data_IF_522871842600
#
_entry.id   IF_522871842600
#
_cell.length_a   1.000
_cell.length_b   1.000
_cell.length_c   1.000
_cell.angle_alpha   90.00
_cell.angle_beta   90.00
_cell.angle_gamma   90.00
#
_symmetry.space_group_name_H-M   'P 1'
#
loop_
_entity.id
_entity.type
_entity.pdbx_description
1 polymer ?
#
# COMPACT_ATOMS: atom_id res chain seq x y z
N UNK A 1 4.31 66.28 -37.26
CA UNK A 1 5.02 66.82 -35.61
C UNK A 1 5.52 64.89 -35.20
N UNK A 2 6.74 65.12 -34.48
CA UNK A 2 7.36 64.40 -33.56
C UNK A 2 7.34 63.14 -33.06
N UNK A 3 7.79 62.24 -33.42
CA UNK A 3 8.96 61.47 -32.97
C UNK A 3 8.91 61.37 -31.53
N UNK A 4 9.29 59.61 -31.02
CA UNK A 4 10.27 59.22 -31.00
C UNK A 4 9.75 57.47 -30.89
N UNK A 5 10.59 56.84 -31.35
CA UNK A 5 12.30 56.08 -31.74
C UNK A 5 12.92 55.60 -30.84
N UNK A 6 12.63 54.01 -30.57
CA UNK A 6 13.89 53.29 -30.17
C UNK A 6 14.16 52.20 -30.98
N UNK A 7 15.68 51.52 -31.59
CA UNK A 7 15.52 50.54 -32.48
C UNK A 7 16.54 49.36 -31.63
N UNK A 8 16.37 48.05 -32.31
CA UNK A 8 17.29 46.84 -31.84
C UNK A 8 18.83 46.35 -32.21
N UNK A 9 19.08 46.11 -31.55
CA UNK A 9 20.43 45.62 -31.53
C UNK A 9 21.90 45.98 -32.19
N UNK A 10 22.97 45.09 -31.00
CA UNK A 10 24.33 44.71 -31.08
C UNK A 10 25.72 45.46 -30.92
N UNK A 11 26.28 45.66 -30.31
CA UNK A 11 27.91 45.05 -29.76
C UNK A 11 28.73 46.03 -29.70
N UNK A 12 30.00 46.29 -29.20
CA UNK A 12 30.96 44.96 -28.36
C UNK A 12 31.66 46.11 -27.38
N UNK A 13 32.60 44.98 -26.17
CA UNK A 13 33.29 45.31 -24.97
C UNK A 13 33.88 46.93 -24.91
N UNK A 14 34.17 47.61 -24.13
CA UNK A 14 35.38 47.42 -23.49
C UNK A 14 35.54 46.19 -21.77
N UNK A 15 37.14 46.12 -21.56
CA UNK A 15 37.85 45.64 -20.52
C UNK A 15 38.31 46.61 -19.79
N UNK A 16 38.97 45.92 -18.70
CA UNK A 16 39.82 46.42 -17.63
C UNK A 16 39.17 47.29 -16.08
N UNK A 17 39.00 46.43 -15.18
CA UNK A 17 40.23 46.46 -14.50
C UNK A 17 40.48 47.51 -13.17
N UNK A 18 40.26 46.97 -11.85
CA UNK A 18 41.73 47.44 -10.52
C UNK A 18 41.27 46.22 -9.53
N UNK A 19 42.95 45.94 -9.74
CA UNK A 19 43.78 45.08 -8.73
C UNK A 19 43.71 45.22 -7.00
N UNK A 20 43.58 44.26 -6.45
CA UNK A 20 44.88 44.68 -4.99
C UNK A 20 44.90 43.39 -4.75
N UNK A 21 46.75 42.90 -5.32
CA UNK A 21 47.43 42.09 -4.58
C UNK A 21 47.27 40.63 -4.00
N UNK A 22 47.93 39.70 -4.49
CA UNK A 22 48.57 38.80 -4.20
C UNK A 22 50.06 39.18 -4.79
N UNK A 23 51.00 38.00 -3.75
CA UNK A 23 52.20 37.83 -3.88
C UNK A 23 52.23 36.69 -4.61
N UNK A 24 54.25 36.74 -5.14
CA UNK A 24 54.36 36.11 -6.91
C UNK A 24 55.04 34.21 -6.44
N UNK A 25 54.15 33.91 -7.36
CA UNK A 25 54.47 32.06 -8.28
C UNK A 25 56.03 32.18 -8.32
N UNK A 26 56.28 30.99 -8.32
CA UNK A 26 57.40 30.51 -8.27
C UNK A 26 57.37 28.75 -8.47
N UNK A 27 57.36 28.20 -9.70
CA UNK A 27 57.36 27.06 -10.55
C UNK A 27 57.26 26.25 -10.01
N UNK A 28 56.18 24.98 -10.91
CA UNK A 28 56.99 24.05 -11.88
C UNK A 28 57.01 22.35 -11.02
N UNK A 29 55.61 21.93 -11.08
CA UNK A 29 55.44 19.94 -10.73
C UNK A 29 54.48 19.96 -10.92
N UNK A 30 53.43 18.91 -11.19
CA UNK A 30 52.50 18.38 -10.71
C UNK A 30 51.71 17.79 -9.41
N UNK A 31 51.17 18.70 -9.18
CA UNK A 31 50.86 18.03 -7.66
C UNK A 31 50.05 16.82 -7.57
N UNK A 32 50.70 15.65 -6.31
CA UNK A 32 50.46 14.38 -6.78
C UNK A 32 48.99 14.25 -6.27
N UNK A 33 48.44 13.09 -6.70
CA UNK A 33 46.94 12.49 -6.40
C UNK A 33 47.03 12.46 -4.65
N UNK A 34 46.34 13.31 -3.69
CA UNK A 34 46.24 13.70 -2.46
C UNK A 34 44.72 13.01 -1.85
N UNK A 35 44.72 11.52 -1.30
CA UNK A 35 43.59 11.04 -1.52
C UNK A 35 43.47 11.83 0.31
N UNK A 36 42.26 12.53 0.66
CA UNK A 36 42.03 13.39 1.79
C UNK A 36 40.83 14.24 1.93
N UNK A 37 40.17 13.77 1.26
CA UNK A 37 38.37 14.16 1.72
C UNK A 37 38.10 13.00 2.84
N UNK A 38 38.54 13.09 4.32
CA UNK A 38 38.33 12.65 5.11
C UNK A 38 37.18 12.64 5.94
N UNK A 39 36.35 11.13 5.59
CA UNK A 39 34.54 11.26 6.09
C UNK A 39 34.69 12.32 7.24
N UNK A 40 33.62 13.33 7.26
CA UNK A 40 33.05 12.92 8.67
C UNK A 40 32.43 12.07 9.07
N UNK A 41 32.88 11.36 10.08
CA UNK A 41 32.11 10.34 10.69
C UNK A 41 29.98 10.94 11.01
N UNK A 42 29.67 10.99 10.12
CA UNK A 42 28.59 11.60 10.92
C UNK A 42 28.51 10.46 12.11
N UNK A 43 28.04 10.65 13.05
CA UNK A 43 27.61 10.62 14.54
C UNK A 43 26.81 9.26 14.33
N UNK A 44 27.07 8.62 14.29
CA UNK A 44 25.60 7.51 13.75
C UNK A 44 24.94 7.14 15.60
N UNK A 45 24.25 8.14 15.40
CA UNK A 45 23.01 7.77 16.77
C UNK A 45 22.75 6.26 16.98
N UNK A 46 23.24 5.36 17.43
CA UNK A 46 23.00 3.71 17.38
C UNK A 46 21.53 3.51 17.47
N UNK A 47 20.40 4.67 17.40
CA UNK A 47 19.05 4.19 18.10
C UNK A 47 18.07 4.65 17.08
N UNK A 48 18.16 5.25 15.89
CA UNK A 48 17.19 5.37 14.90
C UNK A 48 17.10 4.08 14.24
N UNK A 49 16.03 3.57 13.87
CA UNK A 49 15.27 2.45 13.25
C UNK A 49 15.78 2.53 12.05
N UNK A 50 16.98 1.78 11.68
CA UNK A 50 17.41 1.65 10.49
C UNK A 50 16.43 1.45 9.01
N UNK A 51 15.35 1.56 9.21
CA UNK A 51 14.37 1.29 8.30
C UNK A 51 13.79 2.42 7.78
N UNK A 52 13.72 2.45 6.12
CA UNK A 52 13.55 3.91 5.42
C UNK A 52 11.87 4.58 5.91
N UNK A 53 11.89 5.51 5.80
CA UNK A 53 10.70 6.14 6.24
C UNK A 53 9.75 6.05 4.91
N UNK A 54 8.39 6.07 5.76
CA UNK A 54 7.48 5.30 4.48
C UNK A 54 6.88 6.39 3.74
N UNK A 55 6.78 6.01 2.38
CA UNK A 55 6.35 7.00 1.38
C UNK A 55 5.44 7.82 1.44
N UNK A 56 5.30 9.18 0.69
CA UNK A 56 4.01 10.08 0.79
C UNK A 56 2.92 8.82 1.10
N UNK A 57 1.68 9.35 1.71
CA UNK A 57 0.38 8.63 1.15
C UNK A 57 0.13 9.39 0.37
N UNK A 58 -0.73 8.32 -0.78
CA UNK A 58 -1.45 8.77 -2.07
C UNK A 58 -2.41 10.16 -1.52
N UNK A 59 -2.72 10.91 -2.85
CA UNK A 59 -3.50 12.01 -2.60
C UNK A 59 -4.82 11.49 -2.46
N UNK A 60 -5.32 10.72 -3.42
CA UNK A 60 -6.64 10.08 -3.62
C UNK A 60 -6.87 9.21 -2.38
N UNK A 61 -8.35 9.40 -1.63
CA UNK A 61 -8.31 8.64 -0.64
C UNK A 61 -9.01 7.22 -0.73
N UNK A 62 -9.44 6.75 -2.07
CA UNK A 62 -9.27 5.47 -2.06
C UNK A 62 -8.21 4.48 -2.07
N UNK A 63 -7.30 5.33 -2.39
CA UNK A 63 -5.93 4.87 -2.32
C UNK A 63 -5.00 4.34 -0.62
N UNK A 64 -5.70 5.13 0.17
CA UNK A 64 -5.13 5.34 1.50
C UNK A 64 -4.91 4.04 2.17
N UNK A 65 -6.21 3.16 2.46
CA UNK A 65 -6.20 1.85 3.08
C UNK A 65 -5.27 1.17 2.34
N UNK A 66 -5.29 0.78 0.77
CA UNK A 66 -4.13 0.07 0.09
C UNK A 66 -2.55 -0.14 0.77
N UNK A 67 -2.13 1.86 0.51
CA UNK A 67 -1.04 2.02 1.15
C UNK A 67 -1.00 1.88 2.83
N UNK A 68 -1.69 2.31 3.94
CA UNK A 68 -1.79 1.63 4.85
C UNK A 68 -1.38 -0.20 4.99
N UNK A 69 -2.22 -1.06 4.15
CA UNK A 69 -1.92 -2.16 4.41
C UNK A 69 -0.72 -2.54 3.69
N UNK A 70 0.14 -1.93 2.89
CA UNK A 70 1.43 -1.84 2.69
C UNK A 70 2.48 -1.72 3.29
N UNK A 71 2.07 -0.49 4.24
CA UNK A 71 2.94 -0.05 5.43
C UNK A 71 2.85 -1.17 6.55
N UNK A 72 1.65 -1.83 6.58
CA UNK A 72 1.31 -2.62 7.97
C UNK A 72 2.51 -4.15 7.60
N UNK A 73 2.19 -4.56 6.21
CA UNK A 73 3.07 -5.51 5.92
C UNK A 73 4.49 -5.36 6.07
N UNK A 74 5.00 -4.14 5.64
CA UNK A 74 6.22 -3.95 5.84
C UNK A 74 6.95 -4.26 7.30
N UNK A 75 5.66 -3.73 8.19
CA UNK A 75 6.46 -3.95 9.60
C UNK A 75 6.25 -5.21 9.71
N UNK A 76 5.73 -6.00 9.48
CA UNK A 76 5.46 -7.70 9.66
C UNK A 76 6.44 -8.08 9.15
N UNK A 77 7.08 -7.98 7.95
CA UNK A 77 8.10 -8.73 6.75
C UNK A 77 9.68 -8.34 7.07
N UNK A 78 9.95 -7.01 7.20
CA UNK A 78 10.98 -6.59 7.34
C UNK A 78 11.11 -7.54 8.66
N UNK A 79 12.35 -8.05 9.27
CA UNK A 79 13.13 -8.06 10.12
C UNK A 79 13.76 -7.07 11.36
N UNK A 80 13.84 -5.62 10.91
CA UNK A 80 14.04 -4.62 11.79
C UNK A 80 12.29 -3.65 11.77
N UNK A 81 11.29 -4.26 11.38
CA UNK A 81 9.88 -3.85 11.02
C UNK A 81 10.04 -2.27 10.27
N UNK A 82 9.47 -1.51 10.45
CA UNK A 82 8.95 -0.95 9.71
C UNK A 82 8.06 0.46 10.07
N UNK A 83 8.16 1.34 9.57
CA UNK A 83 7.13 2.76 9.88
C UNK A 83 5.95 2.87 9.05
N UNK A 84 5.07 3.00 10.11
CA UNK A 84 3.48 3.04 9.11
C UNK A 84 3.42 4.77 9.83
N UNK A 85 3.63 5.61 10.10
CA UNK A 85 3.64 7.00 10.13
C UNK A 85 5.12 7.69 10.16
N UNK A 86 4.88 8.71 9.93
CA UNK A 86 6.94 9.64 10.13
C UNK A 86 7.38 9.03 11.59
N UNK A 87 6.59 9.07 12.34
CA UNK A 87 6.77 9.28 13.96
C UNK A 87 6.50 8.09 14.59
N UNK A 88 6.07 6.92 13.90
CA UNK A 88 5.62 5.37 14.50
C UNK A 88 6.46 4.53 13.84
N UNK A 89 7.37 3.97 14.57
CA UNK A 89 8.34 2.87 13.71
C UNK A 89 7.10 1.52 14.15
N UNK A 90 6.98 0.42 14.10
CA UNK A 90 6.73 -0.77 14.53
C UNK A 90 7.61 -1.89 14.21
N UNK A 91 8.46 -1.99 15.31
CA UNK A 91 9.54 -3.24 15.43
C UNK A 91 8.32 -4.84 15.14
N UNK A 92 9.37 -5.58 14.07
CA UNK A 92 9.02 -6.55 13.76
C UNK A 92 8.07 -7.65 14.96
N UNK A 93 8.66 -7.52 15.82
CA UNK A 93 8.78 -8.51 17.10
C UNK A 93 7.12 -8.24 17.64
N UNK A 94 6.57 -6.45 17.19
CA UNK A 94 5.42 -6.41 18.04
C UNK A 94 4.42 -7.52 17.23
N UNK A 95 4.77 -8.18 16.56
CA UNK A 95 3.66 -8.85 15.86
C UNK A 95 3.48 -10.63 16.41
N UNK A 96 4.88 -10.75 16.48
CA UNK A 96 5.35 -12.50 17.46
C UNK A 96 4.95 -12.15 18.76
N UNK A 97 4.90 -10.98 19.53
CA UNK A 97 4.70 -11.15 21.26
C UNK A 97 3.14 -12.16 21.58
N UNK A 98 3.49 -13.52 22.26
CA UNK A 98 3.06 -14.23 22.85
C UNK A 98 2.40 -13.58 23.81
N UNK A 99 0.91 -14.07 24.17
CA UNK A 99 0.75 -13.74 25.25
C UNK A 99 -0.30 -12.38 24.95
N UNK A 100 -0.40 -11.38 24.20
CA UNK A 100 -1.36 -10.48 24.03
C UNK A 100 -2.77 -11.05 23.55
N UNK A 101 -4.31 -10.97 24.31
CA UNK A 101 -4.91 -11.12 24.75
C UNK A 101 -6.00 -10.62 23.49
N UNK A 102 -5.51 -10.76 22.44
CA UNK A 102 -6.37 -10.32 21.45
C UNK A 102 -7.67 -11.48 20.84
N UNK A 103 -8.97 -10.20 20.93
CA UNK A 103 -10.07 -10.78 20.96
C UNK A 103 -10.75 -11.28 19.44
N UNK A 104 -11.76 -12.42 19.36
CA UNK A 104 -12.00 -13.10 18.39
C UNK A 104 -10.65 -13.94 17.47
N UNK A 105 -9.61 -13.75 17.52
CA UNK A 105 -8.80 -14.21 16.44
C UNK A 105 -8.87 -15.07 15.48
N UNK A 106 -9.51 -16.62 15.90
CA UNK A 106 -10.03 -17.49 15.46
C UNK A 106 -11.62 -17.05 14.56
N UNK A 107 -12.00 -16.16 14.70
CA UNK A 107 -12.86 -15.02 13.53
C UNK A 107 -12.28 -14.28 12.45
N UNK A 108 -10.99 -14.02 12.93
CA UNK A 108 -10.27 -12.67 12.13
C UNK A 108 -9.59 -13.79 11.33
N UNK A 109 -8.68 -14.56 11.59
CA UNK A 109 -8.24 -15.77 10.84
C UNK A 109 -8.79 -16.40 9.41
N UNK A 110 -10.44 -16.68 9.77
CA UNK A 110 -11.38 -17.02 9.02
C UNK A 110 -11.37 -16.19 8.22
N UNK A 111 -12.06 -14.94 8.67
CA UNK A 111 -12.00 -13.50 7.66
C UNK A 111 -10.84 -13.67 6.60
N UNK A 112 -10.06 -13.40 7.14
CA UNK A 112 -8.79 -13.12 6.49
C UNK A 112 -8.28 -14.04 5.40
N UNK A 113 -8.70 -15.53 5.44
CA UNK A 113 -8.10 -16.24 4.94
C UNK A 113 -9.66 -16.37 3.62
N UNK A 114 -10.90 -16.32 3.82
CA UNK A 114 -11.92 -15.55 2.88
C UNK A 114 -11.59 -14.72 1.78
N UNK A 115 -10.99 -13.47 2.46
CA UNK A 115 -10.43 -12.69 1.93
C UNK A 115 -9.70 -12.41 1.07
N UNK A 116 -8.69 -13.41 1.10
CA UNK A 116 -7.35 -13.82 0.70
C UNK A 116 -7.96 -14.72 -0.73
N UNK A 117 -8.98 -16.02 -0.54
CA UNK A 117 -9.27 -16.87 -1.34
C UNK A 117 -10.00 -16.17 -2.17
N UNK A 118 -10.92 -15.31 -2.27
CA UNK A 118 -11.77 -14.06 -2.88
C UNK A 118 -10.69 -13.40 -3.80
N UNK A 119 -9.52 -12.91 -3.28
CA UNK A 119 -8.91 -11.98 -3.81
C UNK A 119 -7.90 -12.85 -4.84
N UNK A 120 -7.43 -14.03 -4.43
CA UNK A 120 -6.53 -14.97 -5.36
C UNK A 120 -7.40 -15.71 -6.66
N UNK A 121 -9.03 -15.78 -6.53
CA UNK A 121 -9.93 -15.62 -7.49
C UNK A 121 -9.82 -14.49 -8.34
N UNK A 122 -10.24 -13.08 -7.99
CA UNK A 122 -9.48 -12.21 -8.44
C UNK A 122 -8.53 -11.98 -9.21
N UNK A 123 -7.13 -12.33 -9.25
CA UNK A 123 -5.64 -12.45 -9.29
C UNK A 123 -6.14 -12.88 -10.47
N UNK A 124 -6.46 -14.14 -10.24
CA UNK A 124 -6.30 -15.17 -11.81
C UNK A 124 -7.23 -14.52 -12.49
N UNK A 125 -8.64 -14.14 -12.39
CA UNK A 125 -9.30 -13.20 -14.07
C UNK A 125 -8.74 -12.17 -14.17
N UNK A 126 -8.25 -11.32 -13.45
CA UNK A 126 -7.40 -9.82 -13.84
C UNK A 126 -6.75 -10.77 -14.74
N UNK A 127 -5.71 -11.39 -14.17
CA UNK A 127 -3.94 -11.49 -15.31
C UNK A 127 -5.05 -12.39 -16.76
N UNK A 128 -6.35 -13.22 -16.80
CA UNK A 128 -7.10 -13.29 -17.71
C UNK A 128 -7.51 -12.51 -18.75
N UNK A 129 -8.01 -11.26 -18.07
CA UNK A 129 -8.52 -10.05 -18.98
C UNK A 129 -7.27 -8.83 -19.23
N UNK A 130 -6.59 -8.43 -18.39
CA UNK A 130 -5.59 -7.64 -18.05
C UNK A 130 -4.38 -7.97 -19.02
N UNK A 131 -4.42 -9.07 -19.08
CA UNK A 131 -2.57 -10.23 -19.19
C UNK A 131 -1.63 -10.25 -17.80
N UNK A 132 -0.54 -10.45 -18.04
CA UNK A 132 0.11 -10.66 -16.76
C UNK A 132 1.20 -9.50 -16.64
N UNK A 133 1.09 -8.59 -16.93
CA UNK A 133 1.46 -6.89 -16.97
C UNK A 133 0.69 -6.39 -16.01
N UNK A 134 1.28 -5.08 -15.48
CA UNK A 134 1.00 -4.17 -14.94
C UNK A 134 -0.26 -3.49 -15.47
N UNK A 135 -1.53 -3.84 -15.11
CA UNK A 135 -2.99 -2.78 -15.18
C UNK A 135 -2.74 -1.59 -15.99
N UNK A 136 -1.92 -0.96 -15.65
CA UNK A 136 -1.22 0.78 -16.31
C UNK A 136 -0.48 0.31 -17.46
N UNK A 137 0.26 -0.48 -17.76
CA UNK A 137 0.70 -0.38 -18.61
C UNK A 137 0.56 -0.54 -19.86
N UNK A 138 -1.05 -0.44 -20.42
CA UNK A 138 -2.01 -1.00 -21.06
C UNK A 138 -1.32 -1.78 -22.67
N UNK A 139 0.22 -2.20 -22.28
CA UNK A 139 1.12 -3.49 -22.89
C UNK A 139 0.52 -4.55 -22.64
N UNK A 140 -0.72 -4.96 -22.82
CA UNK A 140 -1.52 -6.73 -23.01
C UNK A 140 -0.40 -6.88 -24.25
N UNK A 141 0.13 -8.04 -24.27
CA UNK A 141 1.17 -8.33 -24.91
C UNK A 141 0.11 -9.36 -25.94
N UNK A 142 -0.66 -8.97 -27.10
CA UNK A 142 -1.26 -9.73 -28.24
C UNK A 142 -2.46 -10.13 -28.00
N UNK A 143 -3.26 -10.00 -26.20
CA UNK A 143 -4.47 -10.84 -26.24
C UNK A 143 -5.46 -9.86 -26.77
N UNK A 144 -5.99 -9.63 -27.16
CA UNK A 144 -7.20 -8.81 -27.74
C UNK A 144 -7.34 -7.37 -27.37
N UNK A 145 -8.22 -6.49 -28.02
CA UNK A 145 -8.38 -4.98 -27.50
C UNK A 145 -9.21 -5.50 -26.37
N UNK A 146 -9.09 -4.71 -24.84
CA UNK A 146 -9.96 -5.60 -24.25
C UNK A 146 -11.78 -4.83 -24.68
N UNK A 147 -12.36 -4.98 -24.19
CA UNK A 147 -13.59 -5.02 -25.11
C UNK A 147 -14.83 -5.18 -24.04
N UNK A 148 -15.77 -4.65 -24.69
CA UNK A 148 -17.45 -4.99 -23.46
C UNK A 148 -17.56 -6.32 -23.36
N UNK A 149 -16.44 -7.13 -23.86
CA UNK A 149 -17.10 -8.62 -23.00
C UNK A 149 -16.18 -8.36 -22.08
N UNK A 150 -14.84 -8.53 -21.80
CA UNK A 150 -13.67 -8.49 -20.71
C UNK A 150 -14.28 -7.44 -19.82
N UNK A 151 -14.89 -6.11 -20.26
CA UNK A 151 -15.09 -5.29 -19.06
C UNK A 151 -16.15 -5.72 -18.45
N UNK A 152 -16.75 -6.31 -18.90
CA UNK A 152 -18.44 -7.07 -18.31
C UNK A 152 -18.11 -8.07 -16.91
N UNK A 153 -17.25 -9.28 -17.92
CA UNK A 153 -16.67 -10.35 -17.20
C UNK A 153 -15.85 -9.76 -16.05
N UNK A 154 -14.69 -8.62 -16.27
CA UNK A 154 -13.99 -7.85 -15.00
C UNK A 154 -15.01 -7.45 -14.11
N UNK A 155 -15.82 -6.82 -14.70
CA UNK A 155 -17.18 -5.82 -13.25
C UNK A 155 -18.05 -7.00 -12.53
N UNK A 156 -18.32 -8.25 -13.02
CA UNK A 156 -19.13 -9.48 -12.71
C UNK A 156 -17.96 -10.30 -11.73
N UNK A 157 -16.50 -10.39 -11.72
CA UNK A 157 -15.73 -10.24 -10.85
C UNK A 157 -15.92 -9.66 -9.87
N UNK A 158 -15.87 -8.64 -9.87
CA UNK A 158 -16.18 -7.40 -8.83
C UNK A 158 -17.14 -7.49 -8.16
N UNK A 159 -18.02 -8.01 -8.46
CA UNK A 159 -19.72 -8.17 -8.33
C UNK A 159 -19.60 -8.95 -7.13
N UNK A 160 -18.74 -10.32 -7.33
CA UNK A 160 -18.54 -11.29 -6.88
C UNK A 160 -17.64 -11.19 -5.62
N UNK A 161 -16.69 -10.53 -5.62
CA UNK A 161 -16.35 -9.89 -4.71
C UNK A 161 -16.55 -8.97 -3.51
N UNK A 162 -17.33 -8.30 -3.88
CA UNK A 162 -17.93 -7.35 -3.39
C UNK A 162 -18.80 -8.16 -2.57
N UNK A 163 -19.67 -9.39 -2.41
CA UNK A 163 -20.77 -10.00 -2.25
C UNK A 163 -20.01 -10.72 -1.35
N UNK A 164 -18.65 -11.29 -1.33
CA UNK A 164 -17.45 -11.90 -0.24
C UNK A 164 -17.55 -10.90 0.83
N UNK A 165 -17.51 -9.12 0.87
CA UNK A 165 -17.51 -7.71 1.55
C UNK A 165 -18.86 -8.22 2.44
N UNK A 166 -20.24 -8.08 1.90
CA UNK A 166 -21.16 -8.22 2.73
C UNK A 166 -21.57 -8.93 3.25
N UNK A 167 -21.06 -10.37 2.52
CA UNK A 167 -21.36 -11.36 3.70
C UNK A 167 -20.33 -11.29 4.70
N UNK A 168 -19.06 -10.90 4.74
CA UNK A 168 -18.13 -10.87 5.91
C UNK A 168 -18.59 -10.03 7.13
N UNK A 169 -19.36 -8.99 6.33
CA UNK A 169 -19.79 -7.82 7.72
C UNK A 169 -20.98 -8.36 7.89
N UNK A 170 -22.28 -8.89 7.35
CA UNK A 170 -23.36 -9.58 7.73
C UNK A 170 -22.92 -10.61 9.05
N UNK A 171 -22.02 -11.57 8.58
CA UNK A 171 -22.01 -12.03 9.80
C UNK A 171 -20.57 -11.88 11.00
N UNK A 172 -20.09 -11.14 10.34
CA UNK A 172 -19.08 -10.83 11.60
C UNK A 172 -18.79 -9.69 12.11
N UNK A 173 -19.63 -8.30 11.30
CA UNK A 173 -19.43 -7.08 11.86
C UNK A 173 -19.61 -6.84 13.04
N UNK A 174 -20.51 -7.42 13.86
CA UNK A 174 -20.55 -7.17 15.40
C UNK A 174 -19.88 -7.26 16.10
N UNK A 175 -18.92 -8.97 15.70
CA UNK A 175 -17.69 -9.63 16.22
C UNK A 175 -16.33 -8.69 15.98
N UNK A 176 -16.58 -8.06 15.16
CA UNK A 176 -15.21 -6.99 14.82
C UNK A 176 -15.53 -5.83 15.59
N UNK A 177 -16.53 -5.53 16.29
CA UNK A 177 -16.48 -4.04 16.30
C UNK A 177 -16.70 -3.27 15.41
N UNK A 178 -16.69 -3.20 14.11
CA UNK A 178 -16.99 -2.47 13.29
C UNK A 178 -18.48 -1.98 12.72
N UNK A 179 -19.02 -1.15 13.50
CA UNK A 179 -19.90 -0.05 13.24
C UNK A 179 -21.23 -0.84 13.98
N UNK A 180 -21.82 -0.13 14.95
CA UNK A 180 -22.90 0.15 15.14
C UNK A 180 -23.74 1.32 14.09
N UNK A 181 -24.20 0.32 13.70
CA UNK A 181 -24.74 0.78 11.79
C UNK A 181 -24.74 0.12 10.44
N UNK A 182 -24.73 -0.70 10.76
CA UNK A 182 -24.74 -1.64 9.51
C UNK A 182 -26.08 -2.33 9.50
N UNK A 183 -27.05 -2.24 9.01
CA UNK A 183 -28.35 -2.97 8.55
C UNK A 183 -28.07 -4.18 7.91
N UNK A 184 -28.09 -5.31 8.58
CA UNK A 184 -28.50 -6.49 7.77
C UNK A 184 -28.78 -7.00 7.66
N UNK A 185 -28.72 -6.79 6.11
CA UNK A 185 -29.23 -7.31 4.90
C UNK A 185 -29.31 -8.45 4.80
N UNK A 186 -29.70 -9.48 4.73
CA UNK A 186 -29.61 -11.41 4.66
C UNK A 186 -29.02 -11.34 3.09
N UNK A 187 -27.75 -11.18 3.06
CA UNK A 187 -27.53 -12.07 1.65
C UNK A 187 -27.21 -13.11 1.60
N UNK A 188 -27.80 -13.96 0.99
CA UNK A 188 -27.86 -15.30 0.25
C UNK A 188 -26.13 -15.70 -0.27
N UNK A 189 -25.36 -16.22 0.35
CA UNK A 189 -24.17 -16.57 0.22
C UNK A 189 -24.54 -17.82 -1.36
N UNK A 190 -23.90 -17.51 -2.05
CA UNK A 190 -23.56 -18.48 -3.11
C UNK A 190 -23.00 -19.74 -3.01
N UNK A 191 -23.39 -20.72 -3.27
CA UNK A 191 -22.89 -22.19 -2.91
C UNK A 191 -21.29 -22.80 -3.10
N UNK A 192 -21.06 -21.43 -3.89
CA UNK A 192 -19.51 -21.92 -4.47
C UNK A 192 -18.76 -20.83 -2.73
N UNK A 193 -18.85 -20.32 -2.33
CA UNK A 193 -18.25 -19.37 -1.22
C UNK A 193 -18.97 -20.30 0.01
N UNK A 194 -20.29 -20.90 0.33
CA UNK A 194 -20.16 -21.63 1.34
C UNK A 194 -19.38 -23.07 1.06
N UNK A 195 -19.31 -23.24 0.17
CA UNK A 195 -18.25 -24.81 0.23
C UNK A 195 -16.87 -24.70 0.51
N UNK A 196 -16.26 -23.07 -0.13
CA UNK A 196 -15.05 -22.74 0.16
C UNK A 196 -15.28 -22.39 1.88
N UNK A 197 -16.11 -22.22 2.59
CA UNK A 197 -16.44 -21.37 3.86
C UNK A 197 -16.00 -22.46 5.00
N UNK A 198 -16.98 -23.82 4.51
CA UNK A 198 -16.61 -24.93 5.20
C UNK A 198 -15.43 -25.49 5.17
N UNK A 199 -15.17 -25.19 4.12
CA UNK A 199 -13.54 -25.81 4.21
C UNK A 199 -12.41 -25.25 4.93
N UNK A 200 -12.52 -23.91 5.20
CA UNK A 200 -11.82 -22.88 6.16
C UNK A 200 -12.30 -23.16 7.42
N UNK A 201 -13.79 -23.53 7.76
CA UNK A 201 -13.85 -23.88 9.22
C UNK A 201 -13.76 -24.98 9.84
N UNK A 202 -13.01 -25.79 8.96
CA UNK A 202 -12.85 -27.73 9.75
C UNK A 202 -11.44 -27.47 10.18
N UNK A 203 -10.53 -26.82 9.86
CA UNK A 203 -8.82 -26.77 9.99
C UNK A 203 -8.66 -26.72 11.40
N UNK A 204 -8.02 -27.75 12.21
CA UNK A 204 -7.26 -28.23 13.22
C UNK A 204 -6.49 -27.10 14.00
N UNK A 205 -5.74 -26.22 12.70
CA UNK A 205 -4.67 -25.37 12.89
C UNK A 205 -4.71 -24.07 13.05
N UNK A 206 -5.94 -23.43 13.31
CA UNK A 206 -6.53 -21.97 13.01
C UNK A 206 -5.71 -20.93 14.47
N UNK A 207 -5.40 -21.78 15.05
CA UNK A 207 -5.56 -20.93 16.81
C UNK A 207 -4.15 -20.81 17.09
N UNK A 208 -3.65 -20.48 16.03
CA UNK A 208 -2.16 -19.82 16.15
C UNK A 208 -1.82 -18.22 16.07
N UNK A 209 -1.16 -17.32 16.63
CA UNK A 209 -0.96 -16.17 16.33
C UNK A 209 -0.42 -16.24 15.44
N UNK A 210 0.43 -17.33 14.38
CA UNK A 210 1.38 -17.04 13.66
C UNK A 210 0.46 -17.53 12.17
N UNK A 211 -0.48 -17.91 12.72
CA UNK A 211 -1.57 -18.21 11.02
C UNK A 211 -1.93 -16.39 11.09
N UNK A 212 -2.82 -15.89 12.21
CA UNK A 212 -3.11 -14.36 12.16
C UNK A 212 -2.18 -13.85 11.17
N UNK A 213 -0.84 -13.54 12.15
CA UNK A 213 -0.18 -12.81 11.01
C UNK A 213 0.08 -13.34 9.63
N UNK A 214 0.42 -14.55 9.55
CA UNK A 214 0.80 -15.50 8.07
C UNK A 214 -0.35 -15.19 7.35
N UNK A 215 -1.63 -14.74 7.91
CA UNK A 215 -2.96 -14.31 6.98
C UNK A 215 -2.87 -12.87 6.67
N UNK A 216 -2.48 -12.16 7.55
CA UNK A 216 -2.26 -10.80 7.07
C UNK A 216 -1.26 -10.35 6.31
N UNK A 217 0.06 -10.72 6.32
CA UNK A 217 1.03 -10.80 5.35
C UNK A 217 0.43 -11.15 3.86
N UNK A 218 -0.49 -12.25 3.47
CA UNK A 218 -0.67 -12.62 2.47
C UNK A 218 -1.84 -11.89 2.18
N UNK A 219 -3.10 -11.65 2.84
CA UNK A 219 -3.91 -10.62 2.49
C UNK A 219 -3.50 -9.29 2.09
N UNK A 220 -2.76 -8.50 2.79
CA UNK A 220 -2.23 -7.38 2.46
C UNK A 220 -1.30 -6.99 0.70
N UNK A 221 -0.55 -8.48 0.45
CA UNK A 221 -0.05 -8.86 -0.29
C UNK A 221 -0.55 -8.52 -1.54
N UNK A 222 -2.25 -9.74 -1.58
CA UNK A 222 -2.49 -9.92 -2.75
C UNK A 222 -4.00 -8.05 -2.82
N UNK A 223 -4.05 -7.91 -1.49
CA UNK A 223 -5.00 -6.63 -1.81
C UNK A 223 -4.12 -5.48 -2.45
N UNK A 224 -3.39 -5.48 -3.30
CA UNK A 224 -2.29 -4.57 -3.97
C UNK A 224 -2.91 -4.72 -5.34
N UNK A 225 -3.48 -6.01 -5.67
CA UNK A 225 -3.58 -5.73 -7.19
C UNK A 225 -4.99 -5.12 -7.02
N UNK A 226 -6.11 -4.92 -5.92
CA UNK A 226 -7.03 -3.69 -5.91
C UNK A 226 -6.63 -2.37 -6.08
N UNK A 227 -5.66 -2.05 -5.41
CA UNK A 227 -5.10 -0.40 -5.62
C UNK A 227 -4.14 -0.32 -6.94
N UNK A 228 -3.45 -1.68 -7.74
CA UNK A 228 -2.92 -1.58 -9.00
C UNK A 228 -4.35 -0.92 -9.65
N UNK A 229 -5.12 -1.58 -9.65
CA UNK A 229 -6.80 -1.37 -10.58
C UNK A 229 -6.91 -0.04 -10.42
N UNK A 230 -7.40 0.14 -8.78
CA UNK A 230 -7.76 1.67 -8.77
C UNK A 230 -6.66 3.09 -9.52
N UNK A 231 -5.46 2.68 -8.91
CA UNK A 231 -4.71 3.66 -9.73
C UNK A 231 -4.57 3.58 -11.39
N UNK A 232 -4.86 2.47 -12.27
CA UNK A 232 -5.05 2.66 -12.91
C UNK A 232 -6.22 3.38 -13.93
N UNK A 233 -7.61 3.14 -13.02
CA UNK A 233 -8.66 3.87 -13.03
C UNK A 233 -8.78 5.19 -12.87
N UNK A 234 -8.20 5.80 -11.78
CA UNK A 234 -7.87 7.16 -11.26
C UNK A 234 -6.81 8.47 -12.05
N UNK A 235 -6.03 7.46 -12.92
CA UNK A 235 -4.89 7.79 -13.24
C UNK A 235 -5.29 9.22 -14.04
N UNK A 236 -4.56 9.84 -14.61
CA UNK A 236 -4.80 11.43 -15.23
C UNK A 236 -3.67 11.20 -16.58
N UNK A 237 -3.86 11.44 -17.93
CA UNK A 237 -5.25 10.36 -18.42
C UNK A 237 -5.15 8.82 -17.84
N UNK A 238 -6.78 8.57 -18.36
CA UNK A 238 -6.94 6.69 -17.68
C UNK A 238 -6.04 6.00 -18.42
N UNK A 239 -5.95 4.88 -17.59
CA UNK A 239 -5.03 3.85 -18.39
C UNK A 239 -5.44 3.57 -19.43
N UNK A 240 -4.92 3.60 -20.29
CA UNK A 240 -5.35 2.62 -21.75
C UNK A 240 -6.24 1.48 -21.44
N UNK A 241 -6.28 0.07 -20.66
CA UNK A 241 -6.61 -0.70 -20.35
C UNK A 241 -8.29 -0.31 -19.97
N UNK A 242 -8.28 0.47 -19.02
CA UNK A 242 -9.64 1.10 -18.31
C UNK A 242 -10.04 2.08 -19.54
N UNK A 243 -9.57 2.68 -20.20
CA UNK A 243 -9.86 4.37 -21.43
C UNK A 243 -10.74 2.84 -22.23
N UNK A 244 -10.19 1.58 -22.64
CA UNK A 244 -11.17 0.96 -23.90
C UNK A 244 -12.11 0.40 -23.00
N UNK A 245 -12.61 0.17 -21.51
CA UNK A 245 -13.75 0.41 -21.36
C UNK A 245 -15.40 0.99 -21.87
N UNK A 246 -16.75 0.54 -21.96
CA UNK A 246 -17.73 0.99 -22.47
C UNK A 246 -17.52 2.20 -20.74
N UNK A 247 -18.28 3.43 -21.00
CA UNK A 247 -18.70 4.57 -19.96
C UNK A 247 -19.25 4.43 -19.09
N UNK A 248 -20.11 3.30 -18.98
CA UNK A 248 -21.47 2.91 -17.86
C UNK A 248 -20.84 1.98 -17.39
N UNK A 249 -20.04 0.83 -18.04
CA UNK A 249 -19.35 -0.18 -17.63
C UNK A 249 -18.19 0.15 -16.26
N UNK A 250 -17.39 0.90 -16.84
CA UNK A 250 -16.14 2.12 -16.48
C UNK A 250 -16.72 3.15 -15.22
N UNK A 251 -17.93 3.21 -14.65
CA UNK A 251 -18.72 3.32 -13.58
C UNK A 251 -18.83 2.84 -13.00
N UNK A 252 -19.99 1.49 -13.25
CA UNK A 252 -19.80 0.44 -12.04
C UNK A 252 -18.39 -0.14 -11.80
N UNK A 253 -17.64 -0.78 -12.35
CA UNK A 253 -16.04 -1.17 -12.01
C UNK A 253 -15.30 0.15 -10.99
N UNK A 254 -15.87 1.25 -11.18
CA UNK A 254 -15.49 2.57 -10.53
C UNK A 254 -15.91 2.28 -9.26
N UNK A 255 -17.32 2.11 -8.61
CA UNK A 255 -18.09 2.17 -7.50
C UNK A 255 -17.43 0.94 -6.96
N UNK A 256 -17.77 -0.42 -7.43
CA UNK A 256 -16.75 -1.51 -7.20
C UNK A 256 -15.95 -1.56 -6.34
N UNK A 257 -14.62 -1.12 -6.93
CA UNK A 257 -12.97 -0.52 -6.48
C UNK A 257 -13.72 0.43 -4.76
N UNK A 258 -14.25 1.65 -5.31
CA UNK A 258 -14.42 2.38 -3.79
C UNK A 258 -15.29 1.58 -2.95
N UNK A 259 -16.05 0.86 -3.43
CA UNK A 259 -16.85 -0.07 -2.24
C UNK A 259 -15.90 -0.95 -1.39
N UNK A 260 -15.09 -1.55 -2.17
CA UNK A 260 -13.71 -2.31 -1.89
C UNK A 260 -12.68 -1.61 -1.42
N UNK A 261 -12.61 -0.48 -1.21
CA UNK A 261 -11.42 0.68 -0.24
C UNK A 261 -11.80 0.67 1.00
N UNK A 262 -13.82 0.94 0.88
CA UNK A 262 -14.36 1.25 2.19
C UNK A 262 -14.28 0.01 2.90
N UNK A 263 -14.57 -0.71 2.20
CA UNK A 263 -14.27 -2.18 3.43
C UNK A 263 -13.12 -2.44 3.33
N UNK A 264 -11.89 -2.35 3.22
CA UNK A 264 -10.66 -2.67 3.95
C UNK A 264 -10.27 -1.63 4.63
N UNK A 265 -10.80 -0.21 4.28
CA UNK A 265 -10.73 0.60 5.61
C UNK A 265 -11.76 0.52 6.64
N UNK A 266 -12.75 0.45 6.94
CA UNK A 266 -13.69 0.67 7.84
C UNK A 266 -13.75 -0.83 8.74
N UNK A 267 -13.54 -2.13 8.00
CA UNK A 267 -13.66 -3.59 8.60
C UNK A 267 -12.61 -4.00 8.81
N UNK A 268 -11.33 -4.08 7.53
CA UNK A 268 -10.09 -4.41 8.03
C UNK A 268 -9.33 -3.67 8.90
N UNK A 269 -8.97 -3.24 8.31
CA UNK A 269 -7.86 -1.68 8.92
C UNK A 269 -8.64 -1.72 10.40
N UNK A 270 -9.89 -1.13 10.45
CA UNK A 270 -9.99 -1.49 11.93
C UNK A 270 -10.00 -2.27 13.27
N UNK A 271 -9.97 -3.60 12.77
CA UNK A 271 -10.01 -3.94 13.70
C UNK A 271 -8.26 -4.78 13.98
N UNK A 272 -7.19 -4.59 12.58
CA UNK A 272 -5.80 -4.92 12.39
C UNK A 272 -5.60 -3.78 13.17
N UNK A 273 -5.36 -2.45 12.90
CA UNK A 273 -4.99 -1.46 13.77
C UNK A 273 -5.35 -1.72 15.69
N UNK A 274 -6.97 -1.99 15.89
CA UNK A 274 -6.93 -2.04 17.27
C UNK A 274 -6.18 -3.44 18.02
N UNK A 275 -5.79 -4.13 17.08
CA UNK A 275 -5.00 -5.32 17.68
C UNK A 275 -3.57 -4.85 17.65
N UNK A 276 -2.61 -4.22 16.39
CA UNK A 276 -2.06 -3.64 16.81
C UNK A 276 -1.35 -2.44 18.28
N UNK A 277 -2.63 -2.04 18.24
CA UNK A 277 -2.46 -1.03 19.73
C UNK A 277 -2.14 -2.10 20.74
N UNK A 278 -2.87 -3.12 20.70
CA UNK A 278 -3.05 -4.16 22.17
C UNK A 278 -1.34 -4.88 22.32
N UNK A 279 -0.75 -5.34 20.83
CA UNK A 279 0.11 -5.48 20.65
C UNK A 279 1.30 -4.67 21.26
N UNK A 280 1.34 -3.76 20.92
CA UNK A 280 2.27 -2.65 21.21
C UNK A 280 2.20 -2.34 22.66
N UNK A 281 1.15 -1.69 23.37
CA UNK A 281 0.69 -1.72 24.47
C UNK A 281 1.77 -3.06 25.37
N UNK A 282 1.36 -4.35 24.91
CA UNK A 282 1.93 -5.50 25.54
C UNK A 282 3.71 -5.59 25.13
N UNK A 283 4.00 -5.42 24.29
CA UNK A 283 5.15 -4.72 24.13
C UNK A 283 6.01 -4.01 24.88
N UNK A 284 5.45 -2.77 24.74
CA UNK A 284 6.34 -1.73 25.96
C UNK A 284 5.98 -2.21 27.46
N UNK A 285 5.28 -3.07 27.92
CA UNK A 285 4.89 -3.61 29.29
C UNK A 285 5.88 -4.44 29.74
N UNK A 286 6.76 -5.52 28.71
CA UNK A 286 7.57 -6.24 28.50
C UNK A 286 8.92 -5.54 28.72
N UNK A 287 9.28 -4.24 28.04
CA UNK A 287 10.39 -3.38 28.43
C UNK A 287 10.40 -3.14 29.59
N UNK A 288 9.19 -2.69 30.47
CA UNK A 288 8.98 -2.15 31.68
C UNK A 288 9.55 -3.46 32.76
N UNK A 289 9.41 -4.74 32.39
CA UNK A 289 9.16 -5.74 33.30
C UNK A 289 10.62 -5.78 33.46
N UNK A 290 11.32 -5.91 32.13
CA UNK A 290 12.93 -6.03 32.15
C UNK A 290 13.63 -5.27 32.79
N UNK A 291 13.50 -3.91 33.26
CA UNK A 291 13.80 -2.61 33.85
C UNK A 291 13.50 -2.85 35.28
N UNK A 292 13.02 -3.28 35.79
CA UNK A 292 12.16 -4.23 37.06
C UNK A 292 12.77 -5.42 37.65
N UNK A 293 13.61 -5.90 37.03
CA UNK A 293 14.74 -7.02 36.57
C UNK A 293 16.31 -6.75 37.21
#
# INVERSE_FOLDING_TARGET
MRKSSFPSKLGPAPSLQLDSFAPPFANGHPPPVTPGGLLSPTYHHPTTPTSPLPPLPPTDPLLKPYHMMGLLRNTIMTPTGGYITPRLHVPCEVWSQGGAKLSNVLEKVRIVAILCSALDELQINSAEFFGAGNVSSGLAMGIGSIGRKEAEAWLSKLDDFSSVCDGVVANFGKKLGVGEGFVSKKTTWSDKLSRRFDKFTNGKNLDSPSAYVNGLKKLFSQSQLLDEHTRALVAQPVAPAYAAFPMDVRISVEYRLKRASEFFATVVLTFVIRDLSQLLDKYAKKCEKWLAE
#
